data_IF_543379680234
#
_entry.id   IF_543379680234
#
_cell.length_a   1.000
_cell.length_b   1.000
_cell.length_c   1.000
_cell.angle_alpha   90.00
_cell.angle_beta   90.00
_cell.angle_gamma   90.00
#
_symmetry.space_group_name_H-M   'P 1'
#
loop_
_entity.id
_entity.type
_entity.pdbx_description
1 polymer ?
#
# COMPACT_ATOMS: atom_id res chain seq x y z
N UNK A 1 -9.68 15.47 -9.30
CA UNK A 1 -8.39 15.76 -10.19
C UNK A 1 -8.17 15.18 -11.01
N UNK A 2 -7.63 15.21 -12.45
CA UNK A 2 -7.81 14.39 -13.29
C UNK A 2 -6.58 12.95 -13.41
N UNK A 3 -6.87 12.11 -13.52
CA UNK A 3 -5.89 10.75 -13.60
C UNK A 3 -6.19 9.60 -14.65
N UNK A 4 -5.50 9.13 -14.51
CA UNK A 4 -5.74 8.15 -15.69
C UNK A 4 -6.68 6.97 -15.44
N UNK A 5 -7.89 7.08 -16.23
CA UNK A 5 -8.83 6.29 -16.32
C UNK A 5 -8.88 4.85 -15.49
N UNK A 6 -7.76 4.18 -15.97
CA UNK A 6 -7.27 2.74 -15.03
C UNK A 6 -7.45 2.39 -13.44
N UNK A 7 -7.65 3.93 -13.09
CA UNK A 7 -7.49 3.69 -11.60
C UNK A 7 -8.57 3.50 -10.92
N UNK A 8 -10.30 3.69 -11.85
CA UNK A 8 -11.02 3.32 -11.48
C UNK A 8 -11.79 1.85 -11.49
N UNK A 9 -10.43 1.33 -12.49
CA UNK A 9 -11.00 -0.14 -12.55
C UNK A 9 -10.34 -0.89 -11.41
N UNK A 10 -9.00 -0.18 -10.46
CA UNK A 10 -9.10 -0.54 -9.52
C UNK A 10 -9.77 -1.32 -8.28
N UNK A 11 -9.99 -2.41 -7.42
CA UNK A 11 -10.24 -3.15 -6.68
C UNK A 11 -10.18 -2.60 -5.51
N UNK A 12 -11.05 -1.98 -4.63
CA UNK A 12 -11.13 -0.84 -3.73
C UNK A 12 -10.83 -1.25 -2.28
N UNK A 13 -9.96 -0.89 -2.08
CA UNK A 13 -9.83 -1.80 -0.33
C UNK A 13 -11.28 -1.17 0.60
N UNK A 14 -11.71 -2.06 0.86
CA UNK A 14 -12.71 -1.73 1.76
C UNK A 14 -12.46 -2.13 3.53
N UNK A 15 -12.90 -1.21 4.87
CA UNK A 15 -12.60 -1.95 5.81
C UNK A 15 -13.70 -1.31 6.77
N UNK A 16 -13.72 -1.72 8.02
CA UNK A 16 -14.36 -1.13 8.96
C UNK A 16 -13.26 -0.59 10.20
N UNK A 17 -13.56 0.92 10.26
CA UNK A 17 -13.05 2.07 11.41
C UNK A 17 -14.10 2.40 12.69
N UNK A 18 -13.17 1.73 13.58
CA UNK A 18 -14.64 1.89 15.08
C UNK A 18 -14.11 3.54 15.81
N UNK A 19 -13.16 4.33 15.35
CA UNK A 19 -13.44 5.60 15.63
C UNK A 19 -13.76 5.89 14.83
N UNK A 20 -13.84 5.79 13.37
CA UNK A 20 -14.55 6.87 12.43
C UNK A 20 -16.10 6.79 12.75
N UNK A 21 -16.68 5.55 13.06
CA UNK A 21 -17.99 5.25 13.36
C UNK A 21 -18.30 5.91 15.01
N UNK A 22 -17.48 6.10 16.46
CA UNK A 22 -17.54 6.34 17.13
C UNK A 22 -17.58 8.07 17.27
N UNK A 23 -16.68 8.67 16.35
CA UNK A 23 -16.86 10.18 15.82
C UNK A 23 -17.88 10.94 15.41
N UNK A 24 -18.84 9.79 14.64
CA UNK A 24 -20.03 10.37 13.48
C UNK A 24 -19.76 10.76 12.43
N UNK A 25 -18.56 10.23 11.86
CA UNK A 25 -18.16 10.54 10.43
C UNK A 25 -18.84 10.22 9.35
N UNK A 26 -19.48 8.64 10.12
CA UNK A 26 -20.01 7.45 8.74
C UNK A 26 -20.45 6.40 9.81
N UNK A 27 -20.86 5.07 9.36
CA UNK A 27 -21.50 4.09 10.05
C UNK A 27 -19.80 3.00 10.12
N UNK A 28 -18.62 3.71 10.06
CA UNK A 28 -17.59 2.94 10.10
C UNK A 28 -17.03 2.48 9.03
N UNK A 29 -17.87 2.06 7.63
CA UNK A 29 -17.68 1.93 6.05
C UNK A 29 -16.57 2.46 5.95
N UNK A 30 -15.37 2.31 5.57
CA UNK A 30 -14.68 2.88 4.80
C UNK A 30 -13.94 2.22 3.48
N UNK A 31 -13.81 3.24 2.29
CA UNK A 31 -13.13 2.15 0.80
C UNK A 31 -11.97 2.75 0.61
N UNK A 32 -11.20 2.63 -0.39
CA UNK A 32 -9.57 3.37 -0.20
C UNK A 32 -9.87 3.02 -1.74
N UNK A 33 -9.89 3.96 -2.70
CA UNK A 33 -9.45 3.61 -4.02
C UNK A 33 -8.17 3.92 -4.52
N UNK A 34 -6.95 3.49 -5.37
CA UNK A 34 -6.04 3.34 -6.01
C UNK A 34 -5.94 5.37 -5.71
N UNK A 35 -6.55 6.21 -6.65
CA UNK A 35 -6.68 7.39 -6.81
C UNK A 35 -6.31 8.07 -5.15
N UNK A 36 -7.31 7.65 -3.99
CA UNK A 36 -6.92 8.49 -2.76
C UNK A 36 -5.74 8.66 -2.74
N UNK A 37 -4.69 7.40 -2.65
CA UNK A 37 -2.73 6.54 -2.44
C UNK A 37 -2.49 7.58 -3.61
N UNK A 38 -2.61 7.48 -4.14
CA UNK A 38 -2.32 8.29 -5.54
C UNK A 38 -2.19 10.30 -4.60
N UNK A 39 -3.57 10.47 -5.09
CA UNK A 39 -3.86 11.48 -3.99
C UNK A 39 -3.07 12.07 -2.78
N UNK A 40 -2.86 11.27 -1.69
CA UNK A 40 -1.84 10.80 -0.85
C UNK A 40 -0.42 10.99 -1.09
N UNK A 41 0.05 10.20 -1.82
CA UNK A 41 1.32 10.31 -2.20
C UNK A 41 1.76 11.12 -3.45
N UNK A 42 1.08 11.98 -3.98
CA UNK A 42 1.35 13.14 -4.80
C UNK A 42 1.46 12.06 -6.22
N UNK A 43 2.06 11.01 -6.86
CA UNK A 43 1.88 10.33 -7.77
C UNK A 43 1.57 8.97 -7.60
N UNK A 44 1.80 8.66 -8.90
CA UNK A 44 1.69 6.80 -9.20
C UNK A 44 2.71 6.45 -9.87
N UNK A 45 3.64 5.14 -9.37
CA UNK A 45 4.37 4.39 -9.88
C UNK A 45 4.42 3.06 -9.24
N UNK A 46 5.25 1.98 -9.56
CA UNK A 46 5.12 1.26 -9.27
C UNK A 46 5.33 0.19 -7.79
N UNK A 47 6.12 1.55 -7.07
CA UNK A 47 6.31 1.68 -5.68
C UNK A 47 4.63 1.84 -5.13
N UNK A 48 4.30 2.59 -5.42
CA UNK A 48 2.83 3.31 -5.01
C UNK A 48 1.84 1.76 -5.01
N UNK A 49 1.92 1.86 -6.67
CA UNK A 49 0.89 0.53 -7.00
C UNK A 49 1.20 -0.96 -6.06
N UNK A 50 2.52 -1.22 -6.12
CA UNK A 50 2.95 -2.31 -5.32
C UNK A 50 2.46 -2.51 -3.51
N UNK A 51 2.39 -1.20 -2.71
CA UNK A 51 2.22 -1.01 -1.23
C UNK A 51 0.79 -1.30 -1.65
N UNK A 52 -0.20 -0.78 -2.51
CA UNK A 52 -1.63 -0.71 -2.52
C UNK A 52 -1.86 -2.37 -2.69
N UNK A 53 -1.50 -3.02 -3.40
CA UNK A 53 -1.96 -4.39 -4.25
C UNK A 53 -0.81 -5.44 -2.82
N UNK A 54 0.20 -4.63 -2.05
CA UNK A 54 0.09 -5.54 -0.83
C UNK A 54 -0.85 -5.43 0.28
N UNK A 55 -1.10 -4.52 0.43
CA UNK A 55 -2.61 -4.29 1.31
C UNK A 55 -3.95 -4.68 0.99
N UNK A 56 -4.07 -4.88 -0.38
CA UNK A 56 -5.03 -5.49 -0.69
C UNK A 56 -5.31 -7.05 -0.64
N UNK A 57 -4.26 -7.43 -1.29
CA UNK A 57 -4.17 -9.22 -0.83
C UNK A 57 -3.65 -9.34 0.20
N UNK A 58 -2.66 -8.72 1.29
CA UNK A 58 -2.52 -9.68 2.12
C UNK A 58 -3.72 -9.16 3.38
N UNK A 59 -4.85 -7.97 3.48
CA UNK A 59 -5.56 -7.77 3.75
C UNK A 59 -6.84 -8.86 3.82
N UNK A 60 -7.29 -9.30 2.26
CA UNK A 60 -8.21 -10.25 2.08
C UNK A 60 -7.68 -11.93 3.02
N UNK A 61 -6.12 -12.07 2.72
CA UNK A 61 -5.87 -13.43 3.16
C UNK A 61 -5.57 -13.34 4.59
N UNK A 62 -5.67 -11.99 5.39
CA UNK A 62 -5.39 -12.04 6.77
C UNK A 62 -6.96 -12.19 7.23
N UNK A 63 -8.12 -11.53 6.91
CA UNK A 63 -9.48 -11.35 7.70
C UNK A 63 -10.51 -12.34 6.78
N UNK A 64 -10.06 -12.74 5.81
CA UNK A 64 -11.12 -13.90 4.79
C UNK A 64 -12.31 -13.62 4.29
N UNK A 65 -13.02 -13.78 4.72
CA UNK A 65 -14.72 -13.05 4.91
C UNK A 65 -14.97 -11.97 5.70
N UNK A 66 -14.55 -12.00 6.80
CA UNK A 66 -14.37 -10.73 7.75
C UNK A 66 -13.83 -9.16 7.04
N UNK A 67 -14.27 -8.34 7.15
CA UNK A 67 -14.41 -6.99 7.03
C UNK A 67 -12.67 -6.76 8.16
N UNK A 68 -11.81 -6.07 7.37
CA UNK A 68 -10.56 -5.47 7.90
C UNK A 68 -10.62 -4.80 8.88
N UNK A 69 -10.33 -4.32 9.92
CA UNK A 69 -10.40 -3.83 11.31
C UNK A 69 -9.53 -2.19 11.28
N UNK A 70 -9.46 -1.39 10.27
CA UNK A 70 -8.30 -0.35 10.10
C UNK A 70 -7.93 0.46 12.29
N UNK A 71 -7.07 -0.02 12.28
CA UNK A 71 -6.20 0.54 13.86
C UNK A 71 -6.29 -0.92 14.62
N UNK A 72 -6.05 -2.16 14.32
CA UNK A 72 -6.32 -3.18 14.81
C UNK A 72 -5.54 -3.80 13.84
N UNK A 73 -4.78 -3.14 13.48
CA UNK A 73 -3.30 -4.69 12.18
C UNK A 73 -2.42 -3.94 12.41
N UNK A 74 -1.20 -4.57 12.86
CA UNK A 74 -0.07 -4.15 13.23
C UNK A 74 0.96 -4.36 11.69
N UNK A 75 1.58 -3.41 11.18
CA UNK A 75 2.33 -3.96 9.79
C UNK A 75 3.78 -3.70 10.69
N UNK A 76 4.35 -4.93 9.70
CA UNK A 76 6.31 -4.27 10.00
C UNK A 76 6.86 -4.47 8.60
N UNK A 77 7.49 -3.88 8.66
CA UNK A 77 8.29 -4.04 7.02
C UNK A 77 9.69 -4.31 7.38
N UNK A 78 9.94 -5.08 6.65
CA UNK A 78 11.19 -5.89 6.35
C UNK A 78 12.77 -4.64 6.49
N UNK A 79 12.34 -3.68 5.94
CA UNK A 79 13.57 -2.52 5.50
C UNK A 79 13.24 -1.46 6.74
N UNK A 80 14.34 -0.65 6.26
CA UNK A 80 14.61 0.64 7.25
C UNK A 80 14.02 2.00 6.25
N UNK A 81 13.70 2.73 6.77
CA UNK A 81 12.45 3.71 5.79
C UNK A 81 13.45 4.36 5.15
N UNK A 82 14.58 4.56 4.86
CA UNK A 82 15.36 5.27 4.23
C UNK A 82 16.04 3.92 3.27
N UNK A 83 15.79 2.84 3.50
CA UNK A 83 16.36 1.89 2.24
C UNK A 83 15.07 2.13 0.62
N UNK A 84 15.96 1.95 -0.01
CA UNK A 84 14.89 2.09 -1.12
C UNK A 84 13.65 2.83 -1.29
N UNK A 85 12.51 2.72 -1.24
CA UNK A 85 10.93 3.44 -1.47
C UNK A 85 10.51 3.17 0.14
N UNK A 86 10.97 2.33 1.06
CA UNK A 86 9.96 1.49 2.18
C UNK A 86 9.40 2.66 3.00
N UNK A 87 9.53 3.93 3.35
CA UNK A 87 9.25 4.89 3.81
C UNK A 87 7.77 5.08 3.59
N UNK A 88 7.79 5.27 1.76
CA UNK A 88 6.54 5.57 0.65
C UNK A 88 5.51 4.45 1.15
N UNK A 89 6.27 2.93 0.97
CA UNK A 89 5.15 2.02 1.35
C UNK A 89 4.91 2.27 2.58
N UNK A 90 5.31 2.64 3.72
CA UNK A 90 4.84 2.69 4.98
C UNK A 90 3.80 3.92 5.24
N UNK A 91 4.27 4.70 4.23
CA UNK A 91 3.00 5.87 4.03
C UNK A 91 1.31 5.49 3.67
N UNK A 92 1.72 4.45 2.42
CA UNK A 92 0.29 3.74 2.22
C UNK A 92 0.22 3.18 3.10
N UNK A 93 0.70 1.81 3.45
CA UNK A 93 0.04 1.08 4.40
C UNK A 93 -0.41 1.71 5.56
N UNK A 94 0.04 2.82 6.05
CA UNK A 94 0.05 3.68 6.81
C UNK A 94 -1.82 4.38 7.05
N UNK A 95 -1.87 4.83 5.59
CA UNK A 95 -3.01 5.37 5.26
C UNK A 95 -3.98 4.26 5.52
N UNK A 96 -4.23 3.07 4.56
CA UNK A 96 -5.36 2.30 4.86
C UNK A 96 -5.30 1.65 5.89
N UNK A 97 -3.93 1.10 6.72
CA UNK A 97 -4.88 -0.14 7.90
C UNK A 97 -4.79 1.34 8.89
N UNK A 98 -3.89 1.97 9.29
CA UNK A 98 -4.09 3.20 10.03
C UNK A 98 -2.87 2.89 11.35
N UNK A 99 -2.10 2.04 10.73
CA UNK A 99 -1.12 1.84 11.48
C UNK A 99 -0.17 2.75 11.57
N UNK A 100 0.34 3.27 12.76
CA UNK A 100 1.96 4.19 12.55
C UNK A 100 2.73 4.09 13.69
N UNK A 101 3.98 4.71 13.63
CA UNK A 101 5.03 4.62 14.68
C UNK A 101 4.49 5.44 16.04
N UNK A 102 5.28 6.52 15.85
CA UNK A 102 4.94 7.88 17.32
C UNK A 102 4.11 8.85 16.50
N UNK A 103 3.60 8.83 15.46
CA UNK A 103 3.37 10.15 14.68
C UNK A 103 1.86 9.80 14.95
N UNK A 104 0.80 8.67 15.24
CA UNK A 104 -0.26 8.48 14.84
C UNK A 104 -1.16 9.51 15.91
N UNK A 105 -2.37 9.14 15.73
CA UNK A 105 -3.65 9.12 16.75
C UNK A 105 -2.87 8.57 17.89
N UNK A 106 -2.48 9.31 19.39
CA UNK A 106 -2.64 8.28 20.06
C UNK A 106 -3.81 8.11 21.40
N UNK A 107 -5.27 7.92 20.50
CA UNK A 107 -5.89 7.39 21.02
C UNK A 107 -6.70 8.59 21.91
N UNK A 108 -8.21 7.89 22.36
CA UNK A 108 -9.24 9.07 23.11
C UNK A 108 -8.25 8.84 24.61
N UNK A 109 -9.00 10.00 25.47
CA UNK A 109 -8.28 9.36 27.10
C UNK A 109 -8.03 8.69 27.51
N UNK A 110 -8.70 7.27 27.26
CA UNK A 110 -8.71 5.64 27.81
C UNK A 110 -7.44 5.24 27.24
N UNK A 111 -7.10 5.78 26.28
CA UNK A 111 -6.05 5.20 25.38
C UNK A 111 -6.82 4.16 23.92
N UNK A 112 -7.87 4.33 23.70
CA UNK A 112 -8.99 3.69 22.80
C UNK A 112 -8.59 4.06 21.61
N UNK A 113 -8.59 3.72 20.36
CA UNK A 113 -8.08 4.08 19.04
C UNK A 113 -6.82 4.38 18.77
N UNK A 114 -5.93 3.66 19.67
CA UNK A 114 -4.63 4.43 19.64
C UNK A 114 -3.92 3.42 17.94
N UNK A 115 -3.35 4.67 17.38
CA UNK A 115 -2.73 4.15 16.33
C UNK A 115 -0.71 3.85 15.97
N UNK A 116 -0.87 4.49 17.43
CA UNK A 116 0.92 4.66 17.84
C UNK A 116 1.32 3.20 17.79
N UNK A 117 2.54 2.55 17.82
CA UNK A 117 3.08 1.29 18.11
C UNK A 117 2.68 0.48 17.21
N UNK A 118 2.08 0.44 16.12
CA UNK A 118 1.58 -0.69 14.97
C UNK A 118 2.14 -0.51 13.75
N UNK A 119 3.39 0.21 13.46
CA UNK A 119 3.78 -0.01 12.21
C UNK A 119 5.32 0.50 13.01
N UNK A 120 6.10 -0.95 12.33
CA UNK A 120 7.23 -1.12 12.62
C UNK A 120 8.36 -0.83 11.25
N UNK A 121 9.90 -0.89 11.65
CA UNK A 121 10.55 -1.22 10.20
C UNK A 121 12.01 -1.81 10.50
N UNK A 122 12.57 -2.38 9.56
CA UNK A 122 13.44 -3.28 9.61
C UNK A 122 13.17 -4.27 10.51
N UNK A 123 12.05 -4.67 9.95
CA UNK A 123 12.25 -6.24 11.06
C UNK A 123 12.66 -7.45 10.17
N UNK A 124 13.25 -8.17 10.71
CA UNK A 124 13.86 -9.21 9.95
C UNK A 124 12.83 -10.14 10.05
N UNK A 125 12.30 -10.96 8.45
CA UNK A 125 11.80 -11.62 7.40
C UNK A 125 11.99 -12.33 6.37
N UNK A 126 11.37 -13.19 5.92
CA UNK A 126 11.65 -13.32 4.27
C UNK A 126 10.29 -13.21 3.57
N UNK A 127 9.89 -11.51 3.82
CA UNK A 127 8.43 -10.86 2.85
C UNK A 127 9.27 -9.39 3.15
N UNK A 128 8.38 -8.71 2.19
CA UNK A 128 8.57 -7.26 2.16
C UNK A 128 7.89 -6.52 3.22
N UNK A 129 6.44 -7.30 3.33
CA UNK A 129 5.51 -6.46 4.76
C UNK A 129 4.98 -8.05 5.83
N UNK A 130 4.46 -7.63 6.53
CA UNK A 130 4.12 -8.89 7.56
C UNK A 130 2.81 -7.39 7.78
N UNK A 131 1.38 -8.71 8.00
CA UNK A 131 0.09 -7.96 8.80
C UNK A 131 -0.02 -9.08 9.82
N UNK A 132 -0.14 -8.70 10.55
CA UNK A 132 -0.87 -8.76 11.95
C UNK A 132 -2.35 -8.50 12.54
N UNK A 133 -3.21 -9.45 13.01
CA UNK A 133 -4.45 -8.96 13.24
C UNK A 133 -4.29 -9.38 14.79
N UNK A 134 -4.72 -7.68 15.42
CA UNK A 134 -4.13 -7.52 16.95
C UNK A 134 -4.78 -8.52 17.51
N UNK A 135 -6.52 -8.81 17.42
CA UNK A 135 -7.10 -9.60 18.10
C UNK A 135 -6.94 -11.14 18.16
N UNK A 136 -6.49 -11.62 17.15
CA UNK A 136 -6.58 -13.22 17.15
C UNK A 136 -4.54 -13.62 16.96
N UNK A 137 -3.64 -12.66 16.57
CA UNK A 137 -2.49 -12.79 16.28
C UNK A 137 -2.36 -13.47 15.44
N UNK A 138 -3.21 -13.28 14.28
CA UNK A 138 -3.03 -14.08 13.05
C UNK A 138 -2.36 -13.28 12.08
N UNK A 139 -1.09 -13.81 11.21
CA UNK A 139 -0.40 -13.21 10.00
C UNK A 139 -0.65 -13.45 8.80
N UNK A 140 0.14 -12.72 7.97
CA UNK A 140 0.10 -12.46 6.61
C UNK A 140 1.63 -12.16 6.07
N UNK A 141 2.35 -12.85 5.41
CA UNK A 141 3.43 -12.33 4.83
C UNK A 141 3.70 -12.18 3.35
N UNK A 142 3.38 -10.74 3.06
CA UNK A 142 3.47 -10.23 1.93
C UNK A 142 4.75 -9.81 0.96
N UNK A 143 5.05 -10.46 -0.09
CA UNK A 143 5.71 -9.90 -1.20
C UNK A 143 5.50 -9.33 -2.04
N UNK A 144 6.44 -8.53 -2.88
CA UNK A 144 5.83 -7.49 -3.89
C UNK A 144 7.43 -7.64 -5.04
N UNK A 145 7.15 -8.67 -6.13
CA UNK A 145 7.78 -8.64 -7.28
C UNK A 145 7.72 -8.19 -8.36
N UNK A 146 7.69 -6.77 -8.57
CA UNK A 146 7.05 -6.27 -9.90
C UNK A 146 8.21 -6.56 -11.43
N UNK A 147 9.12 -6.92 -10.90
CA UNK A 147 10.38 -7.00 -12.62
C UNK A 147 10.21 -8.68 -13.19
N UNK A 148 9.02 -9.29 -12.69
CA UNK A 148 8.63 -10.41 -13.14
C UNK A 148 7.83 -9.78 -14.54
N UNK A 149 7.24 -8.42 -14.54
CA UNK A 149 6.29 -7.95 -15.40
C UNK A 149 6.63 -6.96 -16.24
N UNK A 150 7.29 -6.06 -15.28
CA UNK A 150 7.62 -4.38 -15.41
C UNK A 150 9.31 -4.27 -15.20
N UNK A 151 9.70 -3.35 -16.08
CA UNK A 151 11.01 -2.92 -15.34
C UNK A 151 11.17 -1.37 -15.60
N UNK A 152 10.45 -0.95 -14.46
CA UNK A 152 10.59 0.87 -14.47
C UNK A 152 11.76 1.49 -14.75
N UNK A 153 13.05 1.25 -14.21
CA UNK A 153 14.43 1.81 -14.89
C UNK A 153 14.61 2.08 -15.97
N UNK A 154 14.22 1.09 -16.69
CA UNK A 154 14.44 1.18 -18.24
C UNK A 154 13.32 2.27 -19.22
N UNK A 155 11.50 2.50 -18.85
CA UNK A 155 11.29 3.58 -19.03
C UNK A 155 11.71 4.79 -18.23
N UNK A 156 12.40 5.02 -17.46
CA UNK A 156 12.46 5.99 -16.38
C UNK A 156 14.22 6.51 -17.77
N UNK A 157 14.76 5.97 -17.80
CA UNK A 157 16.38 5.83 -18.22
C UNK A 157 15.55 6.61 -19.67
N UNK A 158 14.73 5.99 -20.52
CA UNK A 158 14.26 6.45 -21.78
C UNK A 158 13.64 8.02 -21.88
N UNK A 159 13.76 8.78 -20.63
CA UNK A 159 13.36 9.64 -20.38
C UNK A 159 14.56 10.86 -19.67
N UNK A 160 15.26 10.61 -18.73
CA UNK A 160 15.89 11.16 -18.35
C UNK A 160 17.69 11.27 -18.78
N UNK A 161 18.20 10.45 -19.39
CA UNK A 161 19.25 10.15 -20.08
C UNK A 161 19.56 11.37 -20.84
N UNK A 162 21.28 11.74 -20.98
CA UNK A 162 21.39 12.68 -21.59
C UNK A 162 20.91 12.76 -23.53
N UNK A 163 21.10 11.12 -23.41
CA UNK A 163 20.86 11.09 -25.16
C UNK A 163 19.02 10.55 -25.09
N UNK A 164 18.41 11.10 -24.30
CA UNK A 164 16.64 10.65 -24.65
C UNK A 164 16.61 11.28 -25.32
N UNK A 165 15.32 10.59 -26.64
CA UNK A 165 15.25 11.29 -27.98
C UNK A 165 13.64 12.01 -27.45
N UNK A 166 13.66 13.27 -28.29
CA UNK A 166 12.55 13.89 -27.75
C UNK A 166 11.04 13.13 -27.67
N UNK A 167 10.90 12.49 -28.47
CA UNK A 167 9.89 12.03 -28.66
C UNK A 167 9.14 10.74 -27.16
N UNK A 168 10.85 10.10 -26.53
CA UNK A 168 10.46 8.87 -25.27
C UNK A 168 10.57 9.84 -24.50
N UNK A 169 10.49 11.18 -24.07
CA UNK A 169 10.60 12.23 -23.00
C UNK A 169 8.60 12.69 -23.41
N UNK A 170 8.58 12.82 -24.70
CA UNK A 170 7.09 13.65 -24.56
C UNK A 170 6.48 12.38 -24.29
N UNK A 171 6.32 11.09 -24.74
CA UNK A 171 5.58 9.85 -24.71
C UNK A 171 5.82 9.06 -23.34
N UNK A 172 6.71 9.28 -22.29
CA UNK A 172 7.25 8.79 -20.88
C UNK A 172 5.77 8.97 -19.98
N UNK A 173 5.18 9.82 -19.83
CA UNK A 173 4.22 9.82 -18.76
C UNK A 173 2.46 9.04 -19.15
N UNK A 174 2.73 8.62 -20.57
CA UNK A 174 1.88 7.52 -20.77
C UNK A 174 2.47 6.32 -20.93
N UNK A 175 3.46 6.11 -20.73
CA UNK A 175 3.95 4.92 -20.90
C UNK A 175 4.46 4.77 -19.71
N UNK A 176 4.62 5.24 -18.55
CA UNK A 176 5.14 5.08 -17.14
C UNK A 176 3.80 4.84 -16.80
N UNK A 177 2.75 5.57 -16.80
CA UNK A 177 1.19 5.00 -15.88
C UNK A 177 0.69 3.63 -17.24
N UNK A 178 1.09 3.24 -18.42
CA UNK A 178 0.78 2.08 -18.86
C UNK A 178 1.71 0.79 -18.05
N UNK A 179 3.02 1.31 -17.69
CA UNK A 179 3.40 0.18 -16.92
C UNK A 179 3.06 -0.12 -15.73
N UNK A 180 2.62 1.10 -14.98
CA UNK A 180 1.57 0.58 -13.44
C UNK A 180 0.49 0.12 -13.96
N UNK A 181 0.13 0.28 -14.92
CA UNK A 181 -1.46 -0.53 -15.30
C UNK A 181 -0.92 -1.95 -15.32
N UNK A 182 -0.05 -2.10 -16.03
CA UNK A 182 0.92 -3.84 -16.59
C UNK A 182 0.84 -4.39 -14.63
N UNK A 183 1.66 -3.38 -13.76
CA UNK A 183 1.23 -4.07 -12.79
C UNK A 183 -0.04 -4.58 -12.02
N UNK A 184 -1.05 -3.81 -12.09
CA UNK A 184 -2.45 -4.08 -11.64
C UNK A 184 -2.93 -5.53 -12.03
N UNK A 185 -2.96 -4.95 -13.68
CA UNK A 185 -3.40 -5.98 -14.18
C UNK A 185 -2.56 -7.27 -14.30
N UNK A 186 -1.13 -7.91 -13.52
CA UNK A 186 -0.70 -8.81 -13.27
C UNK A 186 -0.27 -9.32 -12.20
N UNK A 187 -1.52 -8.79 -11.14
CA UNK A 187 -1.24 -9.03 -10.14
C UNK A 187 -0.83 -9.74 -9.20
N UNK A 188 -1.48 -11.13 -9.72
CA UNK A 188 -1.31 -12.56 -9.13
C UNK A 188 -0.11 -13.41 -9.25
N UNK A 189 0.59 -12.28 -10.29
CA UNK A 189 2.13 -12.89 -10.59
C UNK A 189 3.59 -11.66 -9.68
N UNK A 190 2.82 -10.93 -9.12
CA UNK A 190 3.73 -9.52 -9.02
C UNK A 190 4.13 -9.72 -7.26
N UNK A 191 2.54 -9.88 -6.65
CA UNK A 191 1.86 -10.48 -5.14
C UNK A 191 1.96 -11.82 -4.93
N UNK A 192 3.00 -11.98 -3.78
CA UNK A 192 2.96 -13.27 -3.06
C UNK A 192 2.29 -13.33 -1.45
N UNK A 193 1.48 -14.39 -1.04
CA UNK A 193 0.75 -14.00 0.29
C UNK A 193 0.82 -15.74 0.77
N UNK A 194 1.68 -15.55 1.82
CA UNK A 194 2.31 -16.68 2.79
C UNK A 194 1.09 -16.57 3.66
N UNK A 195 0.73 -17.63 4.56
CA UNK A 195 0.09 -17.24 5.95
C UNK A 195 1.25 -17.69 7.07
N UNK A 196 1.04 -16.94 8.17
CA UNK A 196 1.81 -17.41 8.95
C UNK A 196 1.52 -18.65 9.69
N UNK A 197 2.23 -19.50 10.52
CA UNK A 197 1.96 -20.64 11.39
C UNK A 197 2.25 -19.64 12.66
#
# INVERSE_FOLDING_TARGET
MQYPQFFDTIEKIVLYDDLSQFLGVNDGILDFSYADIVKSAGHSCATVAGAYLMALEGLKALYGAELPQRGYIKVELAKEPTVENTGAVGCVLSNITGATTDYGFGGIPTGKYNRRGTLFYGVAMDADVCFTRLDTNEKVYVSYTPQKVVNPMAILKSAIMPDAKEEDIKSFPHRFQEMVKTVFENKDAVISVKKGS
#
